data_IF_669660792471
#
_entry.id   IF_669660792471
#
_cell.length_a   1.000
_cell.length_b   1.000
_cell.length_c   1.000
_cell.angle_alpha   90.00
_cell.angle_beta   90.00
_cell.angle_gamma   90.00
#
_symmetry.space_group_name_H-M   'P 1'
#
loop_
_entity.id
_entity.type
_entity.pdbx_description
1 polymer ?
#
# COMPACT_ATOMS: atom_id res chain seq x y z
N UNK A 1 28.71 22.24 4.58
CA UNK A 1 27.65 21.53 5.27
C UNK A 1 26.60 20.97 4.86
N UNK A 2 26.12 19.32 5.34
CA UNK A 2 25.73 18.55 4.28
C UNK A 2 24.19 18.80 5.13
N UNK A 3 23.12 19.21 4.02
CA UNK A 3 22.04 19.51 4.48
C UNK A 3 20.76 18.15 4.22
N UNK A 4 20.82 17.61 3.21
CA UNK A 4 20.58 16.29 2.72
C UNK A 4 21.52 15.60 2.21
N UNK A 5 21.60 14.14 1.82
CA UNK A 5 22.59 13.35 1.22
C UNK A 5 21.32 12.89 0.15
N UNK A 6 22.10 13.06 -1.10
CA UNK A 6 21.73 12.28 -2.10
C UNK A 6 21.46 10.95 -2.14
N UNK A 7 20.57 10.63 -2.37
CA UNK A 7 19.97 9.14 -2.36
C UNK A 7 19.42 8.24 -0.89
N UNK A 8 19.17 8.99 0.46
CA UNK A 8 18.70 9.09 1.38
C UNK A 8 17.25 9.21 1.28
N UNK A 9 16.45 9.15 2.49
CA UNK A 9 15.18 9.11 2.41
C UNK A 9 14.91 9.74 3.90
N UNK A 10 14.06 10.67 3.94
CA UNK A 10 13.60 11.72 5.02
C UNK A 10 12.11 11.54 5.14
N UNK A 11 12.00 11.65 6.97
CA UNK A 11 10.36 12.02 6.81
C UNK A 11 9.96 13.03 7.05
N UNK A 12 8.98 13.52 6.31
CA UNK A 12 8.65 15.26 6.49
C UNK A 12 7.35 14.89 7.18
N UNK A 13 6.83 16.33 7.26
CA UNK A 13 5.23 16.29 8.63
C UNK A 13 4.27 16.77 6.99
N UNK A 14 3.37 16.08 6.82
CA UNK A 14 2.21 16.62 6.23
C UNK A 14 1.40 17.57 6.51
N UNK A 15 1.28 18.47 5.46
CA UNK A 15 0.37 20.20 6.08
C UNK A 15 -0.17 20.33 5.32
N UNK A 16 -1.00 19.90 4.18
CA UNK A 16 -1.74 19.92 3.10
C UNK A 16 -1.86 19.12 1.73
N UNK A 17 -2.63 19.59 0.79
CA UNK A 17 -2.95 19.82 -0.77
C UNK A 17 -2.96 20.86 -1.37
N UNK A 18 -1.68 21.14 -2.08
CA UNK A 18 -2.11 22.33 -3.17
C UNK A 18 -2.29 22.02 -4.49
N UNK A 19 -2.95 22.87 -5.39
CA UNK A 19 -3.23 22.53 -6.48
C UNK A 19 -2.54 23.80 -7.47
N UNK A 20 -1.68 23.46 -8.72
CA UNK A 20 -1.19 24.34 -9.15
C UNK A 20 -1.67 24.46 -10.26
N UNK A 21 -1.41 25.92 -11.25
CA UNK A 21 -1.67 26.70 -12.44
C UNK A 21 -2.14 25.88 -12.98
N UNK A 22 -1.48 24.78 -13.26
CA UNK A 22 -1.50 23.61 -14.57
C UNK A 22 -2.51 22.29 -14.05
N UNK A 23 -3.29 21.98 -12.95
CA UNK A 23 -4.47 21.51 -12.40
C UNK A 23 -3.22 20.04 -11.75
N UNK A 24 -1.83 20.13 -11.40
CA UNK A 24 -1.26 19.15 -10.83
C UNK A 24 -1.43 19.74 -9.44
N UNK A 25 -1.76 18.18 -8.77
CA UNK A 25 -1.70 18.31 -7.47
C UNK A 25 -0.30 18.03 -6.43
N UNK A 26 -0.12 18.68 -5.55
CA UNK A 26 0.99 18.25 -4.67
C UNK A 26 0.99 18.16 -3.49
N UNK A 27 1.35 17.44 -2.72
CA UNK A 27 1.41 17.06 -0.90
C UNK A 27 2.42 17.80 -0.80
N UNK A 28 1.94 19.14 0.11
CA UNK A 28 2.95 20.21 1.21
C UNK A 28 3.30 19.46 2.61
N UNK A 29 4.84 19.54 2.46
CA UNK A 29 5.55 19.40 3.10
C UNK A 29 6.27 20.12 4.33
N UNK A 30 6.92 19.49 5.30
CA UNK A 30 7.50 20.34 6.58
C UNK A 30 8.58 19.76 7.00
N UNK A 31 9.68 20.38 7.01
CA UNK A 31 11.03 19.45 7.66
C UNK A 31 11.75 20.54 8.83
N UNK A 32 11.42 19.90 9.66
CA UNK A 32 12.28 20.90 10.96
C UNK A 32 13.57 20.80 10.86
N UNK A 33 14.47 22.08 10.14
CA UNK A 33 15.74 21.54 9.70
C UNK A 33 16.95 21.74 10.96
N UNK A 34 16.39 21.88 12.25
CA UNK A 34 17.28 22.27 13.66
C UNK A 34 17.94 21.17 14.10
N UNK A 35 17.15 19.35 13.31
CA UNK A 35 17.92 18.34 13.77
C UNK A 35 19.59 18.07 12.28
N UNK A 36 19.12 18.59 11.51
CA UNK A 36 20.32 18.27 10.72
C UNK A 36 20.82 19.36 9.85
N UNK A 37 20.08 20.53 9.84
CA UNK A 37 20.78 21.88 9.65
C UNK A 37 21.26 23.11 10.83
N UNK A 38 22.17 23.11 11.89
CA UNK A 38 22.24 24.09 12.73
C UNK A 38 22.05 25.00 12.49
N UNK A 39 21.08 26.17 12.82
CA UNK A 39 20.61 27.69 12.40
C UNK A 39 19.55 27.67 10.98
N UNK A 40 19.07 26.46 10.33
CA UNK A 40 18.17 26.84 9.46
C UNK A 40 16.31 26.37 10.05
N UNK A 41 15.74 26.73 9.95
CA UNK A 41 14.23 26.77 10.92
C UNK A 41 13.24 25.62 9.93
N UNK A 42 12.61 25.55 10.14
CA UNK A 42 11.04 25.33 9.26
C UNK A 42 11.03 25.18 8.05
N UNK A 43 11.27 24.59 7.24
CA UNK A 43 11.47 24.47 5.44
C UNK A 43 10.37 23.79 4.99
N UNK A 44 9.86 24.26 3.81
CA UNK A 44 8.50 23.93 3.31
C UNK A 44 9.00 22.98 2.11
N UNK A 45 8.20 22.32 1.83
CA UNK A 45 8.68 21.29 0.97
C UNK A 45 7.34 20.60 0.03
N UNK A 46 7.63 20.19 -1.33
CA UNK A 46 6.43 19.43 -2.29
C UNK A 46 6.91 18.54 -2.72
N UNK A 47 6.06 17.67 -2.61
CA UNK A 47 5.87 16.56 -4.12
C UNK A 47 4.55 16.22 -4.71
N UNK A 48 5.13 15.64 -5.73
CA UNK A 48 3.49 14.91 -6.68
C UNK A 48 2.40 14.09 -5.89
N UNK A 49 1.10 14.69 -5.97
CA UNK A 49 0.36 13.86 -5.09
C UNK A 49 -0.33 12.65 -6.12
N UNK A 50 -0.04 11.44 -5.66
CA UNK A 50 -0.91 10.23 -6.34
C UNK A 50 -2.26 9.97 -6.59
N UNK A 51 -3.11 9.91 -7.59
CA UNK A 51 -4.30 9.54 -7.69
C UNK A 51 -5.24 9.33 -6.32
N UNK A 52 -4.62 8.12 -5.64
CA UNK A 52 -5.56 7.54 -4.58
C UNK A 52 -5.17 8.69 -3.75
N UNK A 53 -4.56 9.73 -3.38
CA UNK A 53 -3.52 10.54 -2.10
C UNK A 53 -4.72 11.73 -2.65
N UNK A 54 -5.21 12.17 -3.56
CA UNK A 54 -5.73 13.26 -4.21
C UNK A 54 -7.42 12.94 -3.83
N UNK A 55 -7.61 11.49 -3.52
CA UNK A 55 -9.28 11.18 -3.14
C UNK A 55 -9.24 10.68 -2.12
N UNK A 56 -8.00 10.41 -1.19
CA UNK A 56 -8.09 9.86 0.35
C UNK A 56 -8.60 10.89 1.13
N UNK A 57 -9.41 10.46 2.01
CA UNK A 57 -9.80 11.94 3.09
C UNK A 57 -8.90 12.04 4.31
N UNK A 58 -8.87 13.21 4.75
CA UNK A 58 -7.88 14.05 5.31
C UNK A 58 -7.60 13.15 6.44
N UNK A 59 -8.29 12.38 7.41
CA UNK A 59 -8.43 12.01 8.45
C UNK A 59 -7.45 10.65 8.08
N UNK A 60 -7.72 10.09 6.75
CA UNK A 60 -6.37 8.63 6.24
C UNK A 60 -5.56 9.16 5.99
N UNK A 61 -5.11 10.63 5.78
CA UNK A 61 -3.54 10.95 5.75
C UNK A 61 -2.41 10.86 6.20
N UNK A 62 -1.36 10.22 5.90
CA UNK A 62 -0.54 9.82 6.44
C UNK A 62 0.08 11.25 7.22
N UNK A 63 0.32 11.34 8.30
CA UNK A 63 1.06 12.75 9.06
C UNK A 63 2.36 12.82 8.83
N UNK A 64 3.04 11.68 8.54
CA UNK A 64 4.54 12.34 8.09
C UNK A 64 4.59 10.86 6.43
N UNK A 65 5.16 11.87 5.54
CA UNK A 65 5.21 11.13 4.36
C UNK A 65 6.77 10.98 3.96
N UNK A 66 7.48 9.90 4.08
CA UNK A 66 8.68 9.33 3.57
C UNK A 66 8.72 10.11 2.09
N UNK A 67 10.26 10.88 2.04
CA UNK A 67 10.46 11.49 0.87
C UNK A 67 12.27 11.07 0.41
N UNK A 68 12.53 10.28 -0.61
CA UNK A 68 13.50 10.22 -0.82
C UNK A 68 14.22 11.77 -2.17
N UNK A 69 15.29 11.86 -1.39
CA UNK A 69 16.33 12.77 -1.61
C UNK A 69 16.83 12.45 -3.44
N UNK A 70 16.26 12.27 -4.64
CA UNK A 70 16.66 12.32 -5.70
C UNK A 70 18.11 13.31 -6.43
N UNK A 71 17.92 14.04 -6.07
CA UNK A 71 19.26 15.15 -6.17
C UNK A 71 19.08 16.46 -5.82
N UNK A 72 20.27 17.07 -4.86
CA UNK A 72 20.61 18.42 -4.54
C UNK A 72 20.69 19.59 -5.86
N UNK A 73 19.59 20.25 -5.52
CA UNK A 73 20.09 21.48 -6.40
C UNK A 73 20.37 22.68 -6.21
N UNK A 74 21.39 23.17 -7.06
CA UNK A 74 21.88 24.55 -6.23
C UNK A 74 21.28 25.65 -6.24
N UNK A 75 21.11 26.09 -5.42
CA UNK A 75 19.97 27.46 -4.87
C UNK A 75 20.55 28.90 -5.73
N UNK A 76 19.61 29.00 -6.78
CA UNK A 76 19.56 29.95 -7.47
C UNK A 76 20.15 32.01 -7.06
N UNK A 77 19.53 31.64 -5.75
CA UNK A 77 19.33 32.49 -5.20
C UNK A 77 20.62 33.46 -4.38
N UNK A 78 21.72 32.44 -4.11
CA UNK A 78 22.79 32.36 -3.22
C UNK A 78 24.17 31.17 -3.83
N UNK A 79 24.47 31.92 -4.92
CA UNK A 79 25.20 30.59 -5.67
C UNK A 79 26.87 30.75 -4.68
N UNK A 80 27.27 31.61 -3.70
CA UNK A 80 28.38 31.81 -2.62
C UNK A 80 28.35 31.26 -1.68
N UNK A 81 26.88 30.55 -1.52
CA UNK A 81 26.80 29.62 0.19
C UNK A 81 26.79 28.58 -0.02
N UNK A 82 27.18 27.70 -0.99
CA UNK A 82 27.03 26.19 -0.98
C UNK A 82 25.48 25.58 -0.49
N UNK A 83 24.24 26.64 -0.37
CA UNK A 83 23.26 25.92 0.46
C UNK A 83 22.35 24.90 -1.34
N UNK A 84 21.97 23.49 -0.88
CA UNK A 84 21.89 22.67 -1.51
C UNK A 84 20.40 22.61 -1.43
N UNK A 85 19.48 22.62 -2.56
CA UNK A 85 17.85 21.74 -1.88
C UNK A 85 17.86 20.19 -2.29
N UNK A 86 16.90 19.53 -1.76
CA UNK A 86 16.37 18.68 -2.00
C UNK A 86 15.39 18.59 -3.48
N UNK A 87 15.44 17.91 -4.43
CA UNK A 87 14.66 17.11 -5.31
C UNK A 87 13.72 16.35 -4.69
N UNK A 88 13.27 15.95 -4.12
CA UNK A 88 12.19 15.15 -3.33
C UNK A 88 11.16 14.53 -4.47
N UNK A 89 11.14 13.13 -3.95
CA UNK A 89 9.98 12.17 -4.50
C UNK A 89 9.63 11.29 -3.11
N UNK A 90 8.60 10.83 -3.52
CA UNK A 90 7.82 10.02 -2.32
C UNK A 90 8.52 8.30 -2.24
N UNK A 91 9.09 8.30 -1.30
CA UNK A 91 9.65 7.30 -1.05
C UNK A 91 9.15 5.82 -1.17
N UNK A 92 9.38 5.04 -2.54
CA UNK A 92 9.02 4.02 -3.53
C UNK A 92 8.85 2.54 -2.10
N UNK A 93 10.11 1.99 -1.50
CA UNK A 93 9.57 1.37 -0.32
C UNK A 93 8.14 1.56 0.30
N UNK A 94 8.66 2.72 1.22
CA UNK A 94 7.44 3.31 2.00
C UNK A 94 6.08 3.34 1.28
N UNK A 95 6.03 3.98 0.10
CA UNK A 95 4.81 4.01 -0.80
C UNK A 95 3.92 2.73 -0.84
N UNK A 96 4.73 1.50 -1.72
CA UNK A 96 4.01 0.20 -1.74
C UNK A 96 3.63 -0.18 -0.92
N UNK A 97 4.38 0.04 0.27
CA UNK A 97 3.47 -0.67 1.27
C UNK A 97 2.50 -0.01 1.86
N UNK A 98 1.99 1.49 1.38
CA UNK A 98 0.94 1.91 1.81
C UNK A 98 -0.13 1.69 1.02
N UNK A 99 0.16 1.09 -0.24
CA UNK A 99 -0.55 1.30 -1.31
C UNK A 99 -0.79 -0.35 -1.28
N UNK A 100 -0.31 -1.27 -1.25
CA UNK A 100 -0.54 -2.49 -1.26
C UNK A 100 -0.27 -4.03 -0.31
N UNK A 101 -1.17 -4.61 -0.32
CA UNK A 101 -1.25 -5.73 0.68
C UNK A 101 -0.72 -7.00 -0.28
N UNK A 102 0.06 -7.52 0.44
CA UNK A 102 -0.07 -9.12 0.02
C UNK A 102 -1.29 -10.18 0.11
N UNK A 103 -1.60 -10.91 -0.94
CA UNK A 103 -2.53 -11.74 -1.49
C UNK A 103 -4.13 -11.07 -1.84
N UNK A 104 -3.62 -9.89 -2.38
CA UNK A 104 -4.58 -9.07 -3.05
C UNK A 104 -4.70 -9.12 -4.55
N UNK A 105 -5.82 -8.58 -4.90
CA UNK A 105 -5.73 -8.47 -6.43
C UNK A 105 -5.87 -6.61 -6.80
N UNK A 106 -4.87 -6.63 -7.77
CA UNK A 106 -4.80 -4.81 -8.07
C UNK A 106 -5.01 -5.20 -9.91
N UNK A 107 -5.57 -3.85 -10.20
CA UNK A 107 -5.94 -4.03 -12.06
C UNK A 107 -4.48 -3.13 -12.36
N UNK A 108 -3.92 -3.55 -13.55
CA UNK A 108 -2.72 -2.58 -14.15
C UNK A 108 -2.62 -2.51 -15.43
N UNK A 109 -2.57 -1.87 -15.93
CA UNK A 109 -1.88 -1.65 -17.62
C UNK A 109 -0.85 -1.72 -18.15
N UNK A 110 -0.51 -1.86 -19.24
CA UNK A 110 0.83 -2.17 -19.60
C UNK A 110 1.39 -0.54 -20.38
N UNK A 111 1.98 0.42 -19.90
CA UNK A 111 2.36 1.50 -20.10
C UNK A 111 3.56 2.13 -20.74
N UNK A 112 4.26 0.60 -20.90
CA UNK A 112 6.13 0.59 -21.33
C UNK A 112 6.38 -1.05 -21.68
N UNK A 113 8.13 -0.69 -22.41
CA UNK A 113 8.52 -2.36 -22.28
C UNK A 113 10.00 -1.60 -22.17
N UNK A 114 11.13 -2.28 -21.55
CA UNK A 114 12.59 -1.75 -21.47
C UNK A 114 13.29 -2.65 -22.74
N UNK A 115 14.46 -2.53 -22.68
CA UNK A 115 14.98 -3.02 -23.93
C UNK A 115 15.85 -5.04 -23.45
N UNK A 116 15.16 -4.84 -22.31
CA UNK A 116 15.33 -6.38 -21.75
C UNK A 116 13.79 -6.81 -22.20
N UNK A 117 13.25 -6.78 -22.47
CA UNK A 117 11.77 -7.48 -22.88
C UNK A 117 10.71 -7.00 -21.47
N UNK A 118 11.01 -6.53 -20.36
CA UNK A 118 10.24 -6.71 -19.01
C UNK A 118 9.28 -5.71 -19.85
N UNK A 119 8.37 -5.40 -18.79
CA UNK A 119 7.04 -4.60 -18.93
C UNK A 119 7.06 -3.30 -17.34
N UNK A 120 6.74 -2.08 -18.34
CA UNK A 120 6.47 -1.13 -17.11
C UNK A 120 4.99 -1.28 -16.95
N UNK A 121 4.62 -1.67 -15.97
CA UNK A 121 2.82 -1.33 -15.37
C UNK A 121 2.52 0.04 -14.49
N UNK A 122 1.24 0.07 -14.92
CA UNK A 122 0.54 0.99 -13.95
C UNK A 122 -0.66 0.79 -13.29
N UNK A 123 -0.78 0.70 -11.78
CA UNK A 123 -1.64 0.77 -11.15
C UNK A 123 -2.91 1.60 -11.98
N UNK A 124 -3.84 1.05 -12.04
CA UNK A 124 -5.17 1.83 -12.71
C UNK A 124 -5.64 2.74 -11.22
N UNK A 125 -5.91 2.10 -10.21
CA UNK A 125 -6.53 2.68 -9.36
C UNK A 125 -5.69 3.98 -8.26
N UNK A 126 -4.42 3.14 -7.81
CA UNK A 126 -3.41 3.99 -7.28
C UNK A 126 -2.45 4.95 -8.35
N UNK A 127 -2.43 5.00 -9.51
CA UNK A 127 -1.48 5.55 -10.45
C UNK A 127 -0.02 5.40 -10.10
N UNK A 128 0.34 4.21 -9.47
CA UNK A 128 1.30 4.00 -9.20
C UNK A 128 2.31 3.18 -10.34
N UNK A 129 3.65 3.62 -10.93
CA UNK A 129 4.22 2.70 -11.92
C UNK A 129 4.84 2.07 -11.45
N UNK A 130 5.19 0.98 -11.55
CA UNK A 130 5.29 -0.83 -11.78
C UNK A 130 6.61 -1.13 -12.38
N UNK A 131 8.06 -0.97 -12.70
CA UNK A 131 9.32 -1.18 -13.45
C UNK A 131 9.63 -2.99 -13.10
N UNK A 132 10.34 -3.89 -14.21
CA UNK A 132 10.84 -4.95 -14.53
C UNK A 132 9.41 -6.10 -14.40
N UNK A 133 8.21 -5.98 -14.85
CA UNK A 133 7.55 -6.94 -14.85
C UNK A 133 7.40 -7.52 -15.67
N UNK A 134 7.84 -9.47 -15.49
CA UNK A 134 8.12 -10.21 -16.22
C UNK A 134 6.55 -10.88 -16.48
N UNK A 135 6.16 -11.80 -17.69
CA UNK A 135 4.95 -12.15 -18.05
C UNK A 135 5.36 -13.04 -18.70
N UNK A 136 4.55 -14.53 -18.78
CA UNK A 136 4.85 -15.26 -18.88
C UNK A 136 3.78 -15.45 -20.44
N UNK A 137 2.89 -14.58 -21.19
CA UNK A 137 2.57 -14.54 -22.10
C UNK A 137 2.62 -13.26 -22.57
N UNK A 138 3.22 -12.79 -23.92
CA UNK A 138 3.20 -11.40 -24.68
C UNK A 138 2.39 -10.74 -24.15
N UNK A 139 2.74 -9.43 -23.94
CA UNK A 139 1.97 -8.56 -23.77
C UNK A 139 2.19 -6.98 -24.73
N UNK A 140 0.80 -6.42 -25.05
CA UNK A 140 1.05 -5.07 -25.66
C UNK A 140 0.44 -4.02 -24.90
N UNK A 141 1.23 -2.82 -25.07
CA UNK A 141 1.10 -1.19 -24.42
C UNK A 141 -0.42 -0.86 -24.70
N UNK A 142 -1.00 -0.76 -23.13
CA UNK A 142 -2.52 -0.73 -23.48
C UNK A 142 -3.16 -1.68 -22.58
N UNK A 143 -2.77 -3.07 -22.88
CA UNK A 143 -3.57 -4.10 -22.51
C UNK A 143 -3.69 -3.92 -20.69
N UNK A 144 -4.83 -4.31 -20.32
CA UNK A 144 -5.02 -3.98 -18.89
C UNK A 144 -5.76 -5.20 -18.48
N UNK A 145 -4.81 -6.14 -17.67
CA UNK A 145 -5.18 -7.39 -16.58
C UNK A 145 -4.89 -7.17 -14.80
N UNK A 146 -5.51 -8.20 -14.17
CA UNK A 146 -5.29 -8.23 -12.80
C UNK A 146 -4.39 -9.38 -12.31
N UNK A 147 -3.86 -8.68 -11.61
CA UNK A 147 -2.49 -9.60 -10.67
C UNK A 147 -2.48 -9.44 -9.38
N UNK A 148 -2.36 -10.90 -8.81
CA UNK A 148 -2.07 -10.83 -7.01
C UNK A 148 -0.76 -10.11 -6.65
N UNK A 149 -0.78 -9.39 -5.41
CA UNK A 149 0.70 -9.07 -4.97
C UNK A 149 1.16 -10.13 -4.50
N UNK A 150 1.84 -10.74 -4.70
CA UNK A 150 2.70 -11.96 -3.77
C UNK A 150 3.55 -11.67 -2.58
N UNK A 151 4.02 -10.62 -3.03
CA UNK A 151 4.97 -9.62 -1.87
C UNK A 151 5.49 -8.43 -2.60
N UNK A 152 5.96 -7.38 -1.34
CA UNK A 152 6.64 -6.15 -1.39
C UNK A 152 8.05 -6.58 -1.33
N UNK A 153 9.19 -6.24 -2.38
CA UNK A 153 10.58 -6.14 -1.85
C UNK A 153 11.08 -5.32 -2.32
N UNK A 154 11.40 -4.28 -0.75
CA UNK A 154 11.76 -3.25 -0.92
C UNK A 154 11.38 -2.27 -2.13
N UNK A 155 12.21 -1.95 -3.06
CA UNK A 155 11.10 -1.13 -4.37
C UNK A 155 10.41 -1.90 -5.18
N UNK A 156 9.99 -3.01 -5.29
CA UNK A 156 9.03 -3.97 -6.22
C UNK A 156 8.76 -4.64 -5.89
N UNK A 157 7.47 -4.88 -6.49
CA UNK A 157 6.26 -6.17 -5.99
C UNK A 157 6.79 -7.32 -7.02
N UNK A 158 6.27 -8.26 -6.18
CA UNK A 158 6.13 -9.60 -6.60
C UNK A 158 4.74 -9.67 -7.18
N UNK A 159 4.56 -10.09 -8.48
CA UNK A 159 3.09 -10.28 -8.77
C UNK A 159 2.73 -11.56 -9.53
N UNK A 160 1.54 -12.01 -9.44
CA UNK A 160 1.37 -13.20 -10.35
C UNK A 160 -0.21 -13.02 -11.05
N UNK A 161 -0.07 -13.67 -12.03
CA UNK A 161 -1.39 -13.08 -12.81
C UNK A 161 -2.69 -13.90 -12.09
N UNK A 162 -2.63 -14.92 -11.91
CA UNK A 162 -4.05 -15.74 -10.63
C UNK A 162 -3.18 -15.74 -9.21
N UNK A 163 -4.07 -16.05 -8.54
CA UNK A 163 -4.00 -16.54 -6.99
C UNK A 163 -3.61 -17.48 -6.89
N UNK A 164 -4.23 -19.01 -7.28
CA UNK A 164 -3.29 -20.20 -7.56
C UNK A 164 -1.96 -20.39 -7.18
N UNK A 165 -1.08 -19.25 -8.71
CA UNK A 165 0.24 -19.06 -8.80
C UNK A 165 0.93 -18.54 -7.46
N UNK A 166 0.23 -17.82 -7.32
CA UNK A 166 0.49 -16.62 -5.44
C UNK A 166 0.56 -17.73 -4.33
N UNK A 167 -0.31 -18.26 -4.35
CA UNK A 167 -0.27 -19.04 -2.89
C UNK A 167 0.36 -19.93 -3.09
N UNK A 168 1.17 -20.71 -4.15
CA UNK A 168 2.23 -21.70 -4.30
C UNK A 168 2.73 -21.22 -4.64
N UNK A 169 3.66 -19.78 -4.81
CA UNK A 169 4.83 -19.35 -4.91
C UNK A 169 5.16 -19.06 -2.95
N UNK A 170 3.97 -18.36 -2.47
CA UNK A 170 4.23 -18.52 -1.19
C UNK A 170 4.29 -19.83 -0.27
N UNK A 171 4.28 -20.99 -1.07
CA UNK A 171 4.58 -22.32 -0.03
C UNK A 171 3.32 -22.80 0.27
N UNK A 172 2.09 -22.01 0.77
CA UNK A 172 1.05 -22.76 1.22
C UNK A 172 0.47 -24.64 0.15
N UNK A 173 0.72 -25.43 0.92
CA UNK A 173 0.59 -26.77 0.67
C UNK A 173 -0.26 -27.56 1.56
N UNK A 174 -1.25 -28.46 0.78
CA UNK A 174 -2.28 -29.22 1.94
C UNK A 174 -1.55 -30.12 2.87
N UNK A 175 -2.30 -30.48 3.86
CA UNK A 175 -1.81 -30.52 5.07
C UNK A 175 -1.09 -29.96 6.22
N UNK A 176 -0.97 -28.62 5.33
CA UNK A 176 -0.14 -27.52 6.19
C UNK A 176 -0.98 -26.76 7.22
N UNK A 177 -0.04 -27.02 8.67
CA UNK A 177 -1.21 -26.42 9.58
C UNK A 177 -0.36 -24.76 9.82
N UNK A 178 -1.37 -23.73 10.13
CA UNK A 178 -0.88 -22.32 9.90
C UNK A 178 -1.72 -21.53 10.99
N UNK A 179 -1.41 -20.62 11.48
CA UNK A 179 -1.82 -19.53 12.34
C UNK A 179 -2.02 -18.56 11.63
N UNK A 180 -3.22 -17.97 11.61
CA UNK A 180 -4.09 -16.59 11.32
C UNK A 180 -4.51 -16.30 12.17
N UNK A 181 -4.28 -14.93 12.02
CA UNK A 181 -5.26 -13.56 12.86
C UNK A 181 -6.17 -13.63 12.37
N UNK A 182 -7.52 -13.28 13.14
CA UNK A 182 -9.06 -13.19 13.29
C UNK A 182 -8.95 -11.27 12.83
N UNK A 183 -9.22 -11.32 11.78
CA UNK A 183 -9.33 -9.80 11.70
C UNK A 183 -10.70 -9.20 11.90
N UNK A 184 -11.71 -10.14 11.49
CA UNK A 184 -13.32 -9.74 12.13
C UNK A 184 -14.15 -10.83 11.34
N UNK A 185 -14.98 -11.07 11.96
CA UNK A 185 -16.59 -11.74 11.86
C UNK A 185 -17.47 -11.28 10.79
N UNK A 186 -17.92 -11.89 9.80
CA UNK A 186 -18.41 -10.93 8.81
C UNK A 186 -20.05 -12.05 8.38
N UNK A 187 -20.68 -11.48 7.88
CA UNK A 187 -21.98 -12.55 7.20
C UNK A 187 -22.12 -12.51 5.62
N UNK A 188 -21.73 -13.49 4.77
CA UNK A 188 -21.90 -13.25 3.19
C UNK A 188 -22.92 -13.02 2.90
N UNK A 189 -23.57 -13.02 1.49
CA UNK A 189 -24.59 -12.48 1.17
C UNK A 189 -25.61 -13.96 0.79
N UNK A 190 -25.19 -14.65 1.27
CA UNK A 190 -26.23 -15.92 1.86
C UNK A 190 -26.57 -15.69 3.44
N UNK A 191 -26.18 -14.62 4.38
CA UNK A 191 -26.23 -14.57 5.85
C UNK A 191 -25.39 -16.16 6.26
N UNK A 192 -24.29 -16.58 6.17
CA UNK A 192 -23.64 -17.54 6.25
C UNK A 192 -22.39 -16.52 6.95
N UNK A 193 -22.49 -17.11 8.39
CA UNK A 193 -21.03 -16.43 9.66
C UNK A 193 -19.79 -17.12 8.36
N UNK A 194 -18.64 -16.20 8.66
CA UNK A 194 -17.27 -16.24 8.42
C UNK A 194 -16.30 -15.38 9.32
N UNK A 195 -15.04 -15.96 9.49
CA UNK A 195 -14.14 -15.31 10.12
C UNK A 195 -13.28 -14.78 8.78
N UNK A 196 -13.53 -13.76 8.51
CA UNK A 196 -12.01 -13.00 7.86
C UNK A 196 -10.31 -12.93 8.32
N UNK A 197 -9.50 -13.63 7.79
CA UNK A 197 -8.25 -14.23 8.63
C UNK A 197 -7.18 -13.51 7.77
N UNK A 198 -5.81 -13.33 8.37
CA UNK A 198 -4.83 -13.26 7.87
C UNK A 198 -3.68 -14.41 8.18
N UNK A 199 -2.93 -15.02 6.97
CA UNK A 199 -2.09 -15.76 7.60
C UNK A 199 -0.70 -15.05 8.07
N UNK A 200 -0.65 -15.54 9.13
CA UNK A 200 1.06 -14.70 9.90
C UNK A 200 2.15 -14.80 8.81
N UNK A 201 2.38 -15.84 8.01
CA UNK A 201 3.83 -15.77 7.40
C UNK A 201 3.68 -14.99 5.91
N UNK A 202 2.43 -14.50 5.43
CA UNK A 202 2.91 -14.02 4.07
C UNK A 202 1.67 -12.94 4.39
N UNK A 203 1.22 -12.75 4.76
CA UNK A 203 -0.23 -11.86 5.26
C UNK A 203 -1.10 -11.87 4.18
N UNK A 204 -1.02 -13.10 3.94
CA UNK A 204 -2.56 -13.19 2.68
C UNK A 204 -3.71 -13.63 3.27
N UNK A 205 -4.78 -12.62 3.14
CA UNK A 205 -6.27 -12.83 3.55
C UNK A 205 -7.32 -14.36 3.40
N UNK A 206 -7.74 -14.24 4.00
CA UNK A 206 -8.70 -16.11 3.69
C UNK A 206 -9.98 -15.61 4.82
N UNK A 207 -10.76 -16.34 4.35
CA UNK A 207 -11.91 -16.43 4.79
C UNK A 207 -12.69 -18.21 5.51
N UNK A 208 -13.03 -18.34 6.44
CA UNK A 208 -12.90 -19.90 7.02
C UNK A 208 -14.53 -19.35 7.47
N UNK A 209 -15.16 -20.35 6.74
CA UNK A 209 -16.53 -20.38 7.09
C UNK A 209 -17.20 -21.11 8.57
N UNK A 210 -17.42 -20.94 9.59
CA UNK A 210 -17.91 -21.73 10.91
C UNK A 210 -19.06 -22.44 10.47
N UNK A 211 -18.86 -23.58 10.75
CA UNK A 211 -19.84 -24.63 11.08
C UNK A 211 -21.50 -23.94 11.61
N UNK A 212 -22.16 -25.23 11.63
CA UNK A 212 -23.43 -24.22 12.06
C UNK A 212 -23.66 -24.27 13.52
N UNK A 213 -22.78 -24.87 14.72
CA UNK A 213 -22.80 -25.05 15.62
C UNK A 213 -21.39 -24.38 16.33
N UNK A 214 -20.61 -23.85 15.56
CA UNK A 214 -19.62 -23.19 15.67
C UNK A 214 -19.13 -21.52 16.27
N UNK A 215 -19.38 -21.19 17.34
CA UNK A 215 -18.79 -20.17 17.86
C UNK A 215 -17.54 -19.50 17.59
N UNK A 216 -17.78 -18.00 17.07
CA UNK A 216 -16.57 -17.58 16.66
C UNK A 216 -15.48 -17.93 17.97
N UNK A 217 -14.25 -18.22 17.67
CA UNK A 217 -13.46 -18.08 18.86
C UNK A 217 -13.03 -17.12 19.57
N UNK A 218 -12.88 -16.68 20.99
CA UNK A 218 -12.68 -15.67 21.85
C UNK A 218 -11.47 -15.10 21.74
N UNK A 219 -10.67 -15.90 20.55
CA UNK A 219 -9.18 -15.68 20.89
C UNK A 219 -8.81 -14.84 19.49
N UNK A 220 -7.93 -14.01 19.29
CA UNK A 220 -7.11 -12.93 18.24
C UNK A 220 -6.76 -14.38 17.12
N UNK A 221 -6.43 -14.95 17.16
CA UNK A 221 -5.32 -15.94 16.12
C UNK A 221 -6.35 -17.38 16.52
N UNK A 222 -6.19 -17.83 15.62
CA UNK A 222 -6.72 -19.46 15.12
C UNK A 222 -5.33 -20.20 14.54
N UNK A 223 -5.49 -21.53 15.23
CA UNK A 223 -4.41 -22.84 14.54
C UNK A 223 -5.36 -23.48 13.25
N UNK A 224 -5.25 -23.29 11.96
CA UNK A 224 -6.39 -24.24 10.53
C UNK A 224 -4.99 -25.24 9.68
N UNK A 225 -5.52 -25.60 9.80
CA UNK A 225 -4.93 -26.55 8.95
C UNK A 225 -5.65 -26.78 6.89
N UNK A 226 -4.59 -26.84 6.13
CA UNK A 226 -5.31 -26.55 4.83
C UNK A 226 -5.51 -27.88 4.12
N UNK A 227 -7.08 -28.08 3.99
CA UNK A 227 -7.26 -29.47 3.80
C UNK A 227 -7.48 -29.48 1.88
N UNK A 228 -7.66 -28.34 1.36
CA UNK A 228 -7.45 -28.13 -0.06
C UNK A 228 -6.95 -26.84 -0.85
N UNK A 229 -6.70 -27.28 -1.78
CA UNK A 229 -6.21 -25.85 -2.76
C UNK A 229 -7.05 -25.84 -4.28
N UNK A 230 -8.10 -24.94 -4.16
CA UNK A 230 -8.82 -25.05 -5.46
C UNK A 230 -7.52 -24.36 -6.87
N UNK A 231 -8.48 -24.64 -7.71
CA UNK A 231 -7.77 -24.55 -9.19
C UNK A 231 -7.56 -22.83 -9.50
N UNK A 232 -8.54 -22.45 -8.66
CA UNK A 232 -8.63 -20.60 -8.23
C UNK A 232 -7.91 -20.04 -7.58
N UNK A 233 -7.01 -21.27 -6.68
CA UNK A 233 -6.22 -20.24 -5.87
C UNK A 233 -7.17 -20.06 -4.57
N UNK A 234 -8.32 -20.48 -3.93
CA UNK A 234 -8.55 -20.81 -2.55
C UNK A 234 -8.13 -21.80 -1.24
N UNK A 235 -7.98 -21.08 -0.55
CA UNK A 235 -7.18 -22.62 0.11
C UNK A 235 -8.67 -23.02 1.16
N UNK A 236 -8.89 -24.53 0.78
CA UNK A 236 -9.74 -25.12 1.89
C UNK A 236 -9.34 -25.18 3.38
N UNK A 237 -9.84 -24.31 4.05
CA UNK A 237 -8.89 -24.09 5.60
C UNK A 237 -10.36 -25.55 6.63
N UNK A 238 -9.65 -26.15 7.34
CA UNK A 238 -10.15 -27.02 8.02
C UNK A 238 -9.63 -26.66 9.38
N UNK A 239 -10.10 -26.83 10.92
CA UNK A 239 -9.90 -27.70 11.85
C UNK A 239 -8.60 -28.81 11.81
N UNK A 240 -7.59 -28.60 12.35
CA UNK A 240 -6.45 -29.44 12.54
C UNK A 240 -7.06 -31.25 13.05
N UNK A 241 -6.97 -31.84 12.36
CA UNK A 241 -7.90 -33.13 12.40
C UNK A 241 -8.96 -33.59 12.21
N UNK A 242 -10.05 -32.92 11.76
CA UNK A 242 -11.33 -32.70 11.05
C UNK A 242 -10.50 -33.79 9.38
N UNK A 243 -11.43 -34.05 8.95
CA UNK A 243 -11.53 -35.05 7.35
C UNK A 243 -12.35 -34.42 6.75
N UNK A 244 -12.17 -33.46 6.10
CA UNK A 244 -12.86 -33.09 4.87
C UNK A 244 -13.90 -33.86 4.11
N UNK A 245 -14.82 -34.81 4.78
CA UNK A 245 -15.82 -35.34 4.30
C UNK A 245 -16.76 -34.27 3.14
N UNK A 246 -16.93 -33.15 3.42
CA UNK A 246 -17.12 -32.22 2.80
C UNK A 246 -17.03 -30.72 1.82
N UNK A 247 -15.87 -31.83 1.18
CA UNK A 247 -15.41 -30.54 0.07
C UNK A 247 -16.23 -30.36 -0.97
N UNK A 248 -17.29 -30.70 -1.20
CA UNK A 248 -18.36 -30.13 -2.17
C UNK A 248 -19.30 -28.77 -1.59
N UNK A 249 -19.00 -28.14 -0.44
CA UNK A 249 -19.29 -27.05 0.34
C UNK A 249 -18.88 -25.89 0.05
N UNK A 250 -17.70 -25.97 -0.18
CA UNK A 250 -16.93 -24.72 -0.25
C UNK A 250 -16.97 -23.83 -1.95
N UNK A 251 -17.42 -24.75 -2.64
CA UNK A 251 -17.43 -24.62 -4.12
C UNK A 251 -18.51 -23.53 -4.51
N UNK A 252 -19.34 -23.09 -3.28
CA UNK A 252 -20.29 -22.86 -3.47
C UNK A 252 -20.55 -21.11 -3.40
N UNK A 253 -19.22 -20.36 -3.14
CA UNK A 253 -19.46 -18.91 -3.56
C UNK A 253 -19.13 -18.62 -4.51
N UNK A 254 -20.24 -17.97 -4.85
CA UNK A 254 -20.67 -17.60 -6.48
C UNK A 254 -19.99 -16.03 -6.21
N UNK A 255 -18.93 -15.40 -5.30
CA UNK A 255 -18.79 -13.68 -5.59
C UNK A 255 -17.61 -14.34 -4.85
N UNK A 256 -16.54 -13.83 -5.71
CA UNK A 256 -15.15 -13.83 -5.27
C UNK A 256 -14.56 -12.97 -5.06
N UNK A 257 -15.23 -11.76 -3.85
CA UNK A 257 -14.41 -10.62 -3.14
C UNK A 257 -13.34 -11.08 -2.23
N UNK A 258 -12.53 -11.77 -2.94
CA UNK A 258 -11.37 -11.69 -1.93
C UNK A 258 -10.12 -11.82 -2.40
N UNK A 259 -9.48 -10.72 -2.00
CA UNK A 259 -8.21 -10.09 -2.44
C UNK A 259 -8.61 -8.70 -3.46
N UNK A 260 -9.88 -9.05 -4.00
CA UNK A 260 -10.52 -7.39 -4.29
C UNK A 260 -11.37 -6.81 -2.89
N UNK A 261 -11.13 -5.90 -2.17
CA UNK A 261 -12.14 -4.58 -1.76
C UNK A 261 -12.68 -4.23 -3.16
N UNK A 262 -14.62 -4.60 -2.74
CA UNK A 262 -15.20 -3.43 -3.27
C UNK A 262 -15.86 -2.63 -2.34
N UNK A 263 -15.75 -1.29 -2.28
CA UNK A 263 -16.48 -0.24 -1.42
C UNK A 263 -15.44 0.44 -0.45
N UNK A 264 -14.65 1.24 -1.14
CA UNK A 264 -13.98 2.55 -0.73
C UNK A 264 -13.59 2.28 0.67
N UNK A 265 -13.45 1.93 1.62
CA UNK A 265 -12.77 2.48 2.66
C UNK A 265 -12.10 1.10 3.92
N UNK A 266 -10.93 0.33 3.81
CA UNK A 266 -10.43 0.33 5.33
C UNK A 266 -9.13 0.39 5.18
N UNK A 267 -8.57 1.49 5.09
CA UNK A 267 -6.77 2.09 5.81
C UNK A 267 -7.79 2.06 7.16
N UNK A 268 -7.32 0.77 8.25
CA UNK A 268 -7.52 1.32 9.48
C UNK A 268 -6.16 0.22 9.84
N UNK A 269 -5.60 0.96 9.98
CA UNK A 269 -4.30 1.18 11.26
C UNK A 269 -5.03 2.00 12.21
N UNK A 270 -5.28 1.41 13.29
CA UNK A 270 -5.52 2.12 14.21
C UNK A 270 -3.97 2.73 15.29
N UNK A 271 -3.67 3.54 14.67
CA UNK A 271 -2.60 3.93 15.71
C UNK A 271 -3.58 4.99 16.58
N UNK A 272 -3.56 4.32 17.94
CA UNK A 272 -3.94 4.73 19.18
C UNK A 272 -2.52 6.16 18.97
N UNK A 273 -3.00 7.25 18.72
CA UNK A 273 -2.39 8.62 19.17
C UNK A 273 -2.59 8.98 20.82
N UNK A 274 -1.59 8.96 21.77
CA UNK A 274 -1.61 9.46 23.06
C UNK A 274 -2.09 10.52 23.10
N UNK A 275 -3.26 10.75 24.22
CA UNK A 275 -4.10 12.70 24.09
C UNK A 275 -2.91 13.45 24.48
N UNK A 276 -2.17 13.67 23.30
CA UNK A 276 -1.33 15.31 23.46
C UNK A 276 -2.12 16.66 23.29
N UNK A 277 -2.80 16.96 24.03
CA UNK A 277 -3.26 18.28 24.56
C UNK A 277 -3.29 19.14 23.27
N UNK A 278 -4.95 19.50 23.07
CA UNK A 278 -4.98 20.98 22.37
C UNK A 278 -4.25 21.86 22.09
N UNK A 279 -4.51 22.37 20.62
CA UNK A 279 -4.98 23.77 20.37
C UNK A 279 -5.65 23.51 19.10
N UNK A 280 -6.45 23.90 18.88
CA UNK A 280 -7.32 24.39 17.53
C UNK A 280 -6.25 24.66 15.91
N UNK A 281 -6.29 24.16 15.05
CA UNK A 281 -6.02 24.51 13.46
C UNK A 281 -7.04 26.32 13.21
N UNK A 282 -6.23 27.21 13.80
CA UNK A 282 -6.62 28.43 13.21
C UNK A 282 -6.61 28.42 11.60
N UNK A 283 -7.11 27.83 10.89
CA UNK A 283 -7.14 27.63 9.60
C UNK A 283 -7.27 29.60 8.18
N UNK A 284 -6.91 30.30 9.17
CA UNK A 284 -7.44 31.70 8.29
C UNK A 284 -6.02 32.73 8.33
N UNK A 285 -4.76 31.70 9.47
CA UNK A 285 -3.56 32.04 9.47
C UNK A 285 -2.58 31.55 7.99
N UNK A 286 -3.16 30.68 7.51
CA UNK A 286 -2.25 30.12 6.25
C UNK A 286 -2.51 30.76 4.76
N UNK A 287 -3.11 31.68 4.75
CA UNK A 287 -3.39 32.91 4.11
C UNK A 287 -2.20 33.88 3.90
N UNK A 288 -1.38 33.82 4.84
CA UNK A 288 -0.61 35.73 4.44
C UNK A 288 1.05 35.50 4.89
N UNK A 289 1.27 34.24 4.71
CA UNK A 289 3.06 34.26 4.27
C UNK A 289 3.21 33.67 3.25
N UNK A 290 3.30 34.27 1.88
CA UNK A 290 3.78 33.97 0.61
C UNK A 290 5.23 34.29 1.15
N UNK A 291 6.27 33.60 0.47
CA UNK A 291 7.20 34.07 0.01
C UNK A 291 7.55 32.52 -0.68
N UNK A 292 6.51 32.58 -1.75
CA UNK A 292 7.39 31.04 -2.08
C UNK A 292 8.55 31.46 -3.12
N UNK A 293 9.60 30.52 -3.34
CA UNK A 293 10.27 30.51 -4.01
C UNK A 293 10.21 29.13 -5.19
N UNK A 294 9.47 29.53 -6.19
CA UNK A 294 9.17 28.51 -7.35
C UNK A 294 10.81 28.71 -7.94
N UNK A 295 11.49 26.99 -7.88
CA UNK A 295 12.29 26.95 -8.86
C UNK A 295 11.76 25.95 -9.68
N UNK A 296 11.29 26.04 -11.04
CA UNK A 296 10.62 25.35 -11.85
C UNK A 296 12.06 24.36 -12.41
N UNK A 297 11.51 22.99 -12.80
CA UNK A 297 12.58 21.94 -13.61
C UNK A 297 11.94 20.83 -13.63
#
# INVERSE_FOLDING_TARGET
MATFNEKESYDFDYIGLDEDENGEVYIMLKYDGKTTLPNFGMLEYRVKALPFQITMPPEKFPRKIRCFVNKLISSRFNPAQEEQFPFLQQDREWLLRQVYVPGFTYKFSVIGRDFAGKYTLKDLDSGVDHYHYESATPLNIGDSFECVVQSINGMYLALAENRFEALRGAGFKVGRKLMFTIRKQKLDEQNRPFLQLVDQFRGFWHRFYLEEDDTAPEQDDIELEIGDITPEGWLCLQYPGKRLADIQKIRLAENPDFGREDDRREFKTSIAFPPGESRTPDFQKQLNHNIMRVIAG
#
